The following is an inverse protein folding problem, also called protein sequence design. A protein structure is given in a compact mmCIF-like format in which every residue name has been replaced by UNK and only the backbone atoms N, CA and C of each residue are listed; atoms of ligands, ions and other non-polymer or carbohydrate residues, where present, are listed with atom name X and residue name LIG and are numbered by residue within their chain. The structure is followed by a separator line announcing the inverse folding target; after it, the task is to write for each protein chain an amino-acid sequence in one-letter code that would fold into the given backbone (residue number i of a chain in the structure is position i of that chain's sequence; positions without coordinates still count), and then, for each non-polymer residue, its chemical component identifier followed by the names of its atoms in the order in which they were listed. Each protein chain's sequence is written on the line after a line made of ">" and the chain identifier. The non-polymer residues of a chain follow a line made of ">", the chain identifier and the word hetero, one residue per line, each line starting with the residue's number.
data_IF_373010156300
#
_entry.id   IF_373010156300
#
_cell.length_a   1.000
_cell.length_b   1.000
_cell.length_c   1.000
_cell.angle_alpha   90.00
_cell.angle_beta   90.00
_cell.angle_gamma   90.00
#
_symmetry.space_group_name_H-M   'P 1'
#
loop_
_entity.id
_entity.type
_entity.pdbx_description
1 polymer ?
#
# COMPACT_ATOMS: atom_id res chain seq x y z
N UNK A 1 -25.59 -9.52 -10.43
CA UNK A 1 -24.84 -8.96 -11.45
C UNK A 1 -23.35 -8.30 -11.11
N UNK A 2 -22.51 -9.33 -12.36
CA UNK A 2 -20.93 -8.84 -11.70
C UNK A 2 -20.23 -8.53 -12.53
N UNK A 3 -19.36 -7.30 -12.51
CA UNK A 3 -19.16 -6.67 -13.45
C UNK A 3 -17.37 -7.39 -14.07
N UNK A 4 -17.40 -7.92 -15.41
CA UNK A 4 -16.26 -8.17 -16.04
C UNK A 4 -15.24 -7.29 -16.17
N UNK A 5 -13.81 -6.56 -15.78
CA UNK A 5 -13.07 -5.97 -15.88
C UNK A 5 -12.20 -6.33 -17.69
N UNK A 6 -12.33 -5.97 -18.74
CA UNK A 6 -11.90 -6.25 -20.10
C UNK A 6 -10.21 -6.16 -19.41
N UNK A 7 -9.45 -6.67 -19.29
CA UNK A 7 -8.10 -6.65 -19.37
C UNK A 7 -7.09 -7.62 -18.46
N UNK A 8 -8.09 -8.55 -17.51
CA UNK A 8 -6.68 -9.15 -16.99
C UNK A 8 -6.37 -10.75 -17.02
N UNK A 9 -4.99 -10.31 -17.63
CA UNK A 9 -4.52 -11.25 -17.65
C UNK A 9 -4.37 -12.19 -16.89
N UNK A 10 -4.91 -13.74 -16.87
CA UNK A 10 -4.69 -14.62 -16.07
C UNK A 10 -3.63 -15.08 -15.84
N UNK A 11 -2.73 -14.88 -15.35
CA UNK A 11 -1.28 -15.76 -14.84
C UNK A 11 -1.68 -16.98 -13.97
N UNK A 12 -1.84 -17.96 -14.64
CA UNK A 12 -1.79 -19.27 -14.38
C UNK A 12 -0.42 -19.59 -13.47
N UNK A 13 -0.03 -19.10 -12.50
CA UNK A 13 1.22 -19.63 -11.70
C UNK A 13 0.42 -20.70 -10.52
N UNK A 14 1.48 -21.83 -11.19
CA UNK A 14 1.56 -23.11 -10.69
C UNK A 14 2.27 -23.03 -9.20
N UNK A 15 1.76 -23.19 -8.29
CA UNK A 15 2.02 -23.55 -6.96
C UNK A 15 2.59 -25.04 -6.85
N UNK A 16 3.46 -25.07 -7.15
CA UNK A 16 4.21 -26.44 -6.55
C UNK A 16 4.56 -26.50 -4.68
N UNK A 17 3.19 -27.21 -4.63
CA UNK A 17 3.20 -27.97 -3.12
C UNK A 17 4.26 -28.65 -3.08
N UNK A 18 5.53 -28.33 -2.32
CA UNK A 18 6.76 -29.09 -1.77
C UNK A 18 5.87 -29.96 -0.77
N UNK A 19 5.52 -31.32 -0.67
CA UNK A 19 5.50 -31.98 0.46
C UNK A 19 6.48 -31.80 1.51
N UNK A 20 6.59 -30.90 2.75
CA UNK A 20 8.04 -31.16 3.80
C UNK A 20 7.95 -32.45 3.73
N UNK A 21 9.43 -33.40 3.47
CA UNK A 21 9.92 -34.63 3.42
C UNK A 21 10.03 -34.55 5.61
N UNK A 22 8.41 -35.04 6.07
CA UNK A 22 8.89 -35.64 7.41
C UNK A 22 9.77 -36.85 7.45
N UNK A 23 11.40 -36.03 7.81
CA UNK A 23 12.13 -37.22 8.29
C UNK A 23 11.70 -38.29 9.42
N UNK A 24 11.48 -39.41 8.90
CA UNK A 24 11.60 -40.57 9.94
C UNK A 24 12.38 -40.62 11.27
N UNK A 25 11.94 -40.53 12.58
CA UNK A 25 12.93 -40.03 13.80
C UNK A 25 13.68 -41.00 13.57
N UNK A 26 14.94 -41.07 13.23
CA UNK A 26 16.31 -41.77 13.36
C UNK A 26 16.28 -42.21 14.58
N UNK A 27 16.07 -43.92 14.51
CA UNK A 27 16.55 -44.56 16.44
C UNK A 27 18.03 -44.04 16.46
N UNK A 28 18.08 -42.77 17.30
CA UNK A 28 19.80 -43.35 17.91
C UNK A 28 20.11 -43.84 18.38
N UNK A 29 21.16 -44.99 17.54
CA UNK A 29 22.19 -45.83 17.71
C UNK A 29 23.02 -45.21 18.70
N UNK A 30 22.71 -45.27 20.01
CA UNK A 30 23.61 -44.69 21.31
C UNK A 30 24.51 -45.62 21.17
N UNK A 31 25.92 -45.08 20.54
CA UNK A 31 27.11 -45.93 20.28
C UNK A 31 28.06 -45.02 21.21
N UNK A 32 28.14 -45.12 22.99
CA UNK A 32 28.75 -44.05 23.43
C UNK A 32 29.08 -44.45 24.89
N UNK A 33 29.80 -45.95 25.44
CA UNK A 33 30.67 -45.91 26.10
C UNK A 33 30.39 -45.61 27.86
N UNK A 34 30.30 -46.42 28.49
CA UNK A 34 30.48 -46.14 29.68
C UNK A 34 28.94 -46.77 30.54
N UNK A 35 29.03 -47.74 31.72
CA UNK A 35 29.64 -48.52 32.25
C UNK A 35 29.28 -50.26 32.03
N UNK A 36 29.93 -50.85 32.09
CA UNK A 36 30.00 -52.19 32.38
C UNK A 36 30.51 -52.40 33.49
N UNK A 37 29.90 -52.71 34.58
CA UNK A 37 29.81 -53.39 35.78
C UNK A 37 28.90 -54.94 35.87
N UNK A 38 28.90 -55.97 35.20
CA UNK A 38 28.73 -56.67 35.81
C UNK A 38 30.31 -58.08 36.48
N UNK A 39 30.21 -58.08 37.50
CA UNK A 39 31.01 -58.87 38.22
C UNK A 39 30.99 -60.66 37.69
N UNK A 40 32.04 -60.55 36.62
CA UNK A 40 32.27 -61.81 36.33
C UNK A 40 33.67 -62.17 37.02
N UNK A 41 33.92 -62.54 38.39
CA UNK A 41 34.74 -63.69 38.87
C UNK A 41 33.67 -64.70 39.37
N UNK A 42 34.63 -65.80 38.47
CA UNK A 42 35.74 -66.37 38.72
C UNK A 42 35.64 -67.52 37.52
N UNK A 43 37.27 -67.52 37.21
CA UNK A 43 37.74 -68.30 36.07
C UNK A 43 38.28 -69.64 37.06
N UNK A 44 38.01 -70.24 35.74
CA UNK A 44 38.71 -71.97 36.06
C UNK A 44 40.13 -72.13 36.40
N UNK A 45 39.96 -72.81 37.27
CA UNK A 45 41.21 -73.52 38.53
C UNK A 45 41.13 -74.96 37.69
N UNK A 46 41.88 -75.34 36.97
CA UNK A 46 42.22 -76.82 36.06
C UNK A 46 43.40 -77.36 36.89
N UNK A 47 43.04 -78.12 38.02
CA UNK A 47 44.16 -79.71 38.31
C UNK A 47 43.13 -80.50 38.76
N UNK A 48 43.30 -81.97 37.91
CA UNK A 48 43.09 -83.41 38.34
C UNK A 48 44.59 -83.60 38.92
N UNK A 49 43.66 -84.36 40.11
CA UNK A 49 44.45 -85.91 40.39
C UNK A 49 44.05 -86.26 41.26
N UNK A 50 43.19 -87.70 41.78
CA UNK A 50 43.28 -89.39 42.27
C UNK A 50 42.75 -88.93 43.74
N UNK A 51 42.20 -90.19 43.83
CA UNK A 51 41.83 -91.19 45.21
C UNK A 51 40.62 -90.28 45.87
N UNK A 52 39.75 -91.10 45.57
CA UNK A 52 39.48 -92.62 46.25
C UNK A 52 38.18 -93.40 45.57
N UNK A 53 38.10 -94.79 44.79
CA UNK A 53 37.45 -95.34 44.55
C UNK A 53 36.95 -96.43 45.89
N UNK A 54 36.06 -96.29 46.21
CA UNK A 54 35.31 -97.26 47.06
C UNK A 54 34.20 -97.26 48.25
N UNK A 55 33.06 -96.93 47.84
CA UNK A 55 31.97 -96.83 48.56
C UNK A 55 30.68 -97.03 48.15
N UNK A 56 30.17 -98.02 48.78
CA UNK A 56 29.20 -98.96 48.30
C UNK A 56 27.84 -98.30 47.44
N UNK A 57 27.22 -98.35 46.31
CA UNK A 57 26.15 -98.09 45.86
C UNK A 57 25.17 -98.94 46.26
N UNK A 58 24.47 -97.93 47.43
CA UNK A 58 23.57 -98.34 48.48
C UNK A 58 22.62 -96.88 49.22
N UNK A 59 22.34 -96.24 48.34
CA UNK A 59 21.17 -95.12 49.12
C UNK A 59 20.50 -94.45 47.83
N UNK A 60 19.30 -94.72 48.21
CA UNK A 60 17.87 -94.31 47.89
C UNK A 60 17.85 -92.58 46.99
N UNK A 61 17.38 -92.16 46.14
CA UNK A 61 17.09 -91.03 45.21
C UNK A 61 17.29 -90.22 46.53
N UNK A 62 17.63 -88.83 46.68
CA UNK A 62 17.21 -88.29 47.67
C UNK A 62 15.35 -87.76 47.29
N UNK A 63 14.65 -87.72 47.74
CA UNK A 63 13.55 -87.68 47.71
C UNK A 63 13.35 -86.31 47.22
N UNK A 64 12.72 -85.86 45.50
CA UNK A 64 12.55 -84.39 45.36
C UNK A 64 11.57 -83.99 46.45
N UNK A 65 12.27 -83.02 46.73
CA UNK A 65 11.52 -81.96 47.71
C UNK A 65 9.82 -81.91 46.86
N UNK A 66 9.21 -82.34 47.64
CA UNK A 66 7.69 -82.50 47.30
C UNK A 66 7.17 -80.95 46.78
N UNK A 67 7.40 -80.43 45.96
CA UNK A 67 7.06 -79.02 45.44
C UNK A 67 5.69 -78.85 45.38
N UNK A 68 5.07 -78.29 46.53
CA UNK A 68 4.28 -78.06 46.82
C UNK A 68 3.34 -77.56 45.46
N UNK A 69 2.59 -78.37 44.61
CA UNK A 69 2.43 -77.13 43.39
C UNK A 69 1.54 -76.87 43.00
N UNK A 70 0.65 -76.55 44.65
CA UNK A 70 -0.21 -75.88 44.75
C UNK A 70 0.31 -74.36 45.54
N UNK A 71 1.31 -74.33 46.37
CA UNK A 71 1.84 -73.19 47.09
C UNK A 71 2.46 -72.55 46.05
N UNK A 72 2.88 -73.10 44.95
CA UNK A 72 3.88 -72.30 43.95
C UNK A 72 3.11 -71.68 43.09
N UNK A 73 1.87 -72.58 42.42
CA UNK A 73 0.90 -71.74 41.60
C UNK A 73 0.32 -70.45 42.34
N UNK A 74 0.05 -70.71 43.59
CA UNK A 74 -0.52 -69.48 44.48
C UNK A 74 0.55 -68.30 44.52
N UNK A 75 1.79 -68.50 44.93
CA UNK A 75 3.00 -67.42 44.51
C UNK A 75 2.87 -66.78 42.70
N UNK A 76 2.98 -67.77 41.77
CA UNK A 76 2.37 -67.14 40.74
C UNK A 76 1.60 -66.34 40.30
N UNK A 77 0.56 -66.83 40.85
CA UNK A 77 -1.01 -66.26 40.53
C UNK A 77 -0.75 -65.07 41.25
N UNK A 78 0.00 -64.71 42.45
CA UNK A 78 -0.06 -63.19 43.33
C UNK A 78 0.66 -62.63 42.51
N UNK A 79 2.00 -63.04 41.84
CA UNK A 79 2.78 -62.40 41.10
C UNK A 79 2.16 -61.43 39.61
N UNK A 80 1.44 -62.09 39.19
CA UNK A 80 0.76 -61.83 37.80
C UNK A 80 -0.31 -61.08 38.56
N UNK A 81 -0.92 -60.89 39.33
CA UNK A 81 -2.05 -60.44 40.28
C UNK A 81 -1.65 -58.53 40.57
N UNK A 82 -0.30 -58.74 40.40
CA UNK A 82 -0.09 -57.68 40.93
C UNK A 82 0.94 -57.26 39.64
N UNK A 83 1.30 -58.02 39.00
CA UNK A 83 1.51 -57.43 37.46
C UNK A 83 0.88 -56.72 36.65
N UNK A 84 -0.09 -57.74 36.73
CA UNK A 84 -1.59 -56.74 36.23
C UNK A 84 -2.04 -55.83 36.65
N UNK A 85 -2.15 -55.42 37.61
CA UNK A 85 -2.16 -54.35 38.86
C UNK A 85 -1.42 -52.75 38.40
N UNK A 86 -0.01 -53.19 39.01
CA UNK A 86 1.07 -52.25 38.13
C UNK A 86 0.42 -52.00 36.80
N UNK A 87 0.27 -52.83 35.72
CA UNK A 87 -0.06 -52.02 34.28
C UNK A 87 -0.82 -51.43 33.78
N UNK A 88 -1.84 -51.73 34.85
CA UNK A 88 -3.17 -51.09 34.73
C UNK A 88 -3.08 -49.07 35.48
N UNK A 89 -1.91 -49.30 36.40
CA UNK A 89 -1.65 -48.08 36.95
C UNK A 89 -0.71 -47.36 35.76
N UNK A 90 0.21 -48.43 35.27
CA UNK A 90 1.35 -47.34 34.33
C UNK A 90 -0.08 -46.82 32.92
N UNK A 91 -0.79 -47.67 32.88
CA UNK A 91 -1.57 -47.44 31.55
C UNK A 91 -2.98 -46.51 32.10
N UNK A 92 -3.13 -46.16 33.34
CA UNK A 92 -3.60 -45.09 33.59
C UNK A 92 -3.01 -43.42 33.62
N UNK A 93 -1.65 -43.88 34.66
CA UNK A 93 -0.88 -42.81 34.63
C UNK A 93 -0.77 -42.15 32.79
N UNK A 94 -0.27 -42.80 32.29
CA UNK A 94 0.39 -42.68 30.75
C UNK A 94 -0.82 -42.23 30.07
N UNK A 95 -2.51 -42.50 30.43
CA UNK A 95 -3.36 -41.65 29.72
C UNK A 95 -3.67 -40.56 30.20
N UNK A 96 -3.49 -39.78 31.81
CA UNK A 96 -3.51 -39.11 32.51
C UNK A 96 -2.08 -37.82 31.64
N UNK A 97 -0.89 -38.33 31.56
CA UNK A 97 -0.14 -37.96 31.29
C UNK A 97 -0.24 -37.27 29.44
N UNK A 98 -0.64 -38.16 28.89
CA UNK A 98 -1.16 -37.53 27.78
C UNK A 98 -2.52 -37.12 27.27
N UNK A 99 -3.28 -37.08 28.26
CA UNK A 99 -4.77 -36.26 27.96
C UNK A 99 -4.06 -34.35 28.41
N UNK A 100 -3.12 -34.03 29.65
CA UNK A 100 -2.58 -33.17 30.08
C UNK A 100 -1.40 -32.33 28.80
N UNK A 101 -1.16 -33.06 28.38
CA UNK A 101 -0.08 -32.83 27.01
C UNK A 101 -0.85 -32.25 25.80
N UNK A 102 -2.00 -33.27 25.85
CA UNK A 102 -3.35 -32.53 24.60
C UNK A 102 -3.98 -30.93 25.31
N UNK A 103 -3.97 -31.28 26.12
CA UNK A 103 -4.58 -29.84 26.54
C UNK A 103 -3.67 -28.89 27.22
N UNK A 104 -2.24 -28.97 27.22
CA UNK A 104 -1.27 -28.35 27.07
C UNK A 104 -1.00 -27.14 25.72
N UNK A 105 -0.53 -28.56 24.80
CA UNK A 105 -1.16 -28.54 23.26
C UNK A 105 -1.72 -27.27 22.87
N UNK A 106 -3.41 -27.34 23.14
CA UNK A 106 -4.55 -27.12 22.65
C UNK A 106 -4.36 -25.88 23.32
N UNK A 107 -4.17 -25.39 24.84
CA UNK A 107 -3.91 -24.20 24.96
C UNK A 107 -2.73 -23.17 24.45
N UNK A 108 -1.48 -23.70 24.15
CA UNK A 108 -0.27 -23.22 23.33
C UNK A 108 -0.64 -23.25 21.92
N UNK A 109 -1.43 -23.96 21.22
CA UNK A 109 -1.83 -23.53 19.90
C UNK A 109 -3.01 -22.04 20.46
N UNK A 110 -3.75 -21.96 20.74
CA UNK A 110 -4.78 -21.08 21.26
C UNK A 110 -4.27 -19.82 21.20
N UNK A 111 -3.25 -19.98 21.88
CA UNK A 111 -1.81 -18.38 22.36
C UNK A 111 -1.52 -18.22 20.57
N UNK A 112 -1.10 -19.08 20.44
CA UNK A 112 -0.25 -18.58 19.00
C UNK A 112 -1.01 -18.15 18.09
N UNK A 113 -2.41 -18.78 17.98
CA UNK A 113 -3.34 -18.25 16.87
C UNK A 113 -3.55 -16.73 17.30
N UNK A 114 -4.16 -16.45 18.71
CA UNK A 114 -4.17 -15.33 18.96
C UNK A 114 -3.46 -13.87 18.58
N UNK A 115 -1.66 -14.62 19.55
CA UNK A 115 -1.01 -13.78 18.82
C UNK A 115 -0.82 -13.66 17.32
N UNK A 116 -0.36 -14.85 16.38
CA UNK A 116 -0.33 -14.67 15.40
C UNK A 116 -1.75 -13.15 14.63
N UNK A 117 -3.22 -13.91 15.10
CA UNK A 117 -3.80 -12.62 14.65
C UNK A 117 -4.26 -11.29 15.09
N UNK A 118 -3.13 -11.21 16.15
CA UNK A 118 -3.27 -9.73 16.97
C UNK A 118 -1.79 -8.72 15.60
N UNK A 119 -0.95 -9.96 15.31
CA UNK A 119 0.15 -9.44 14.98
C UNK A 119 -0.42 -9.17 13.68
N UNK A 120 -0.57 -9.93 12.90
CA UNK A 120 -1.42 -9.99 11.55
C UNK A 120 -2.17 -8.80 11.41
N UNK A 121 -3.33 -8.06 12.41
CA UNK A 121 -4.27 -7.41 12.36
C UNK A 121 -3.05 -5.84 12.50
N UNK A 122 -2.42 -5.76 13.35
CA UNK A 122 -1.74 -4.28 13.58
C UNK A 122 -0.77 -4.12 12.34
N UNK A 123 0.33 -5.08 11.78
CA UNK A 123 0.99 -5.41 10.81
C UNK A 123 0.43 -5.08 9.41
N UNK A 124 -0.72 -5.28 9.00
CA UNK A 124 -2.30 -5.13 8.11
C UNK A 124 -2.30 -3.69 8.42
N UNK A 125 -2.79 -3.39 9.22
CA UNK A 125 -3.28 -1.85 10.10
C UNK A 125 -2.05 -0.77 9.04
N UNK A 126 -0.79 -1.04 9.86
CA UNK A 126 0.11 -0.13 9.69
C UNK A 126 0.01 0.05 8.14
N UNK A 127 0.22 -0.89 7.96
CA UNK A 127 0.82 -1.30 5.98
C UNK A 127 -0.36 -0.54 5.15
N UNK A 128 -1.65 -0.61 5.69
CA UNK A 128 -3.24 -0.11 5.22
C UNK A 128 -2.74 1.77 5.06
N UNK A 129 -2.39 1.80 6.82
CA UNK A 129 -1.98 3.31 6.95
C UNK A 129 -1.13 4.58 6.17
N UNK A 130 0.16 3.11 5.92
CA UNK A 130 1.17 3.64 5.38
C UNK A 130 0.96 4.03 3.92
N UNK A 131 -0.07 3.11 3.03
CA UNK A 131 -0.33 3.55 1.81
C UNK A 131 -1.24 4.14 1.53
N UNK A 132 -2.54 4.04 2.40
CA UNK A 132 -3.51 5.22 2.02
C UNK A 132 -2.97 6.51 2.41
N UNK A 133 -2.13 7.31 3.39
CA UNK A 133 -1.14 8.06 3.53
C UNK A 133 -0.49 8.28 2.40
N UNK A 134 -0.07 7.50 1.95
CA UNK A 134 0.84 8.10 0.64
C UNK A 134 -0.06 8.46 -0.53
N UNK A 135 -1.28 7.53 -1.03
CA UNK A 135 -2.57 7.92 -2.25
C UNK A 135 -3.05 8.38 -1.80
N UNK A 136 -3.21 9.49 -0.59
CA UNK A 136 -3.54 10.48 -0.05
C UNK A 136 -2.76 11.94 -0.40
N UNK A 137 -1.41 11.84 0.01
CA UNK A 137 -0.55 12.76 -0.22
C UNK A 137 -0.45 13.06 -1.88
N UNK A 138 -0.51 11.87 -2.57
CA UNK A 138 -0.30 11.99 -4.22
C UNK A 138 -1.57 12.53 -4.73
N UNK A 139 -3.22 12.10 -4.02
CA UNK A 139 -4.04 12.92 -4.61
C UNK A 139 -3.88 14.46 -4.44
N UNK A 140 -3.17 14.85 -2.78
CA UNK A 140 -2.75 16.33 -2.77
C UNK A 140 -1.99 16.81 -3.61
N UNK A 141 -1.01 16.19 -4.02
CA UNK A 141 0.27 16.77 -5.00
C UNK A 141 -0.98 17.14 -5.99
N UNK A 142 -1.14 16.22 -6.81
CA UNK A 142 -2.16 16.27 -8.08
C UNK A 142 -3.12 17.15 -8.03
N UNK A 143 -3.62 17.19 -7.07
CA UNK A 143 -4.57 18.53 -6.61
C UNK A 143 -4.14 20.27 -6.65
N UNK A 144 -3.60 19.99 -6.12
CA UNK A 144 -2.57 21.47 -5.98
C UNK A 144 -1.79 21.55 -7.81
N UNK A 145 -1.58 20.42 -8.05
CA UNK A 145 -1.10 20.46 -9.42
C UNK A 145 -2.06 21.71 -10.49
N UNK A 146 -3.09 20.53 -10.50
CA UNK A 146 -4.45 21.23 -11.34
C UNK A 146 -4.92 22.20 -10.67
N UNK A 147 -4.92 22.77 -9.63
CA UNK A 147 -5.23 24.43 -8.34
C UNK A 147 -4.40 25.37 -9.30
N UNK A 148 -3.13 25.05 -9.12
CA UNK A 148 -1.98 25.39 -9.97
C UNK A 148 -2.02 26.04 -11.28
N UNK A 149 -2.40 24.77 -12.30
CA UNK A 149 -2.59 24.89 -13.66
C UNK A 149 -4.05 25.88 -14.50
N UNK A 150 -5.33 25.91 -13.19
CA UNK A 150 -6.28 26.22 -13.52
C UNK A 150 -5.84 27.90 -13.10
N UNK A 151 -4.95 28.18 -12.34
CA UNK A 151 -4.84 29.68 -11.48
C UNK A 151 -3.90 30.18 -13.48
N UNK A 152 -2.88 29.31 -13.80
CA UNK A 152 -2.31 30.39 -14.75
C UNK A 152 -3.13 30.27 -16.02
N UNK A 153 -3.84 29.44 -16.14
CA UNK A 153 -5.03 29.34 -17.23
C UNK A 153 -6.14 30.76 -17.09
N UNK A 154 -6.71 30.49 -16.44
CA UNK A 154 -7.12 32.04 -16.18
C UNK A 154 -6.49 33.14 -15.88
N UNK A 155 -5.30 33.24 -16.02
CA UNK A 155 -4.44 34.46 -16.00
C UNK A 155 -4.13 34.85 -17.42
N UNK A 156 -4.31 33.77 -18.08
CA UNK A 156 -3.72 33.46 -19.72
C UNK A 156 -5.12 34.28 -20.13
N UNK A 157 -6.36 33.17 -19.74
CA UNK A 157 -7.56 33.72 -20.71
C UNK A 157 -8.08 34.92 -20.71
N UNK A 158 -7.52 35.74 -19.58
CA UNK A 158 -7.59 37.19 -19.22
C UNK A 158 -6.47 37.92 -19.79
N UNK A 159 -5.40 37.98 -20.04
CA UNK A 159 -4.42 38.33 -20.77
C UNK A 159 -4.77 38.33 -22.15
N UNK A 160 -5.48 37.78 -22.72
CA UNK A 160 -5.86 36.98 -24.42
C UNK A 160 -7.15 37.90 -24.40
N UNK A 161 -7.46 37.86 -23.67
CA UNK A 161 -9.19 38.99 -23.64
C UNK A 161 -8.98 40.22 -23.76
N UNK A 162 -7.92 40.78 -23.28
CA UNK A 162 -7.80 42.06 -23.04
C UNK A 162 -7.78 42.55 -24.69
N UNK A 163 -6.78 42.30 -25.58
CA UNK A 163 -6.55 43.07 -26.77
C UNK A 163 -8.12 42.72 -27.69
N UNK A 164 -8.63 41.53 -27.51
CA UNK A 164 -9.97 41.47 -27.81
C UNK A 164 -11.00 42.56 -27.44
N UNK A 165 -11.20 42.73 -25.76
CA UNK A 165 -11.99 43.65 -25.52
C UNK A 165 -11.40 45.28 -25.88
N UNK A 166 -10.30 45.86 -25.88
CA UNK A 166 -9.61 47.00 -27.33
C UNK A 166 -10.29 46.92 -28.74
N UNK A 167 -10.30 45.78 -28.90
CA UNK A 167 -10.66 45.98 -30.20
C UNK A 167 -12.38 45.71 -30.75
N UNK A 168 -12.79 44.96 -29.73
CA UNK A 168 -14.32 45.49 -29.43
C UNK A 168 -14.96 47.26 -29.20
N UNK A 169 -14.11 47.40 -28.20
CA UNK A 169 -14.30 49.09 -27.55
C UNK A 169 -14.18 49.92 -28.98
N UNK A 170 -13.01 50.21 -29.78
CA UNK A 170 -12.29 50.81 -30.52
C UNK A 170 -13.82 50.21 -31.82
N UNK A 171 -13.97 49.40 -32.06
CA UNK A 171 -15.43 48.93 -33.07
C UNK A 171 -16.46 49.94 -32.97
N UNK A 172 -16.80 49.73 -30.92
CA UNK A 172 -18.10 50.31 -30.80
C UNK A 172 -17.92 51.75 -30.86
N UNK A 173 -16.67 52.49 -30.67
CA UNK A 173 -15.95 53.70 -30.57
C UNK A 173 -16.61 54.09 -32.36
N UNK A 174 -15.82 53.75 -33.88
CA UNK A 174 -16.03 53.67 -34.28
C UNK A 174 -17.33 54.16 -35.18
N UNK A 175 -18.15 52.61 -34.93
CA UNK A 175 -20.02 52.64 -35.01
C UNK A 175 -20.73 53.64 -34.38
N UNK A 176 -20.36 54.68 -33.36
CA UNK A 176 -21.35 55.76 -32.16
C UNK A 176 -20.44 56.84 -33.43
N UNK A 177 -19.09 56.96 -33.74
CA UNK A 177 -18.74 58.27 -34.25
C UNK A 177 -19.22 58.24 -35.72
N UNK A 178 -19.26 57.02 -36.68
CA UNK A 178 -20.00 56.97 -37.72
C UNK A 178 -21.49 57.36 -37.85
N UNK A 179 -21.96 56.91 -36.80
CA UNK A 179 -23.51 57.21 -36.65
C UNK A 179 -23.62 58.76 -36.21
N UNK A 180 -22.53 59.24 -35.57
CA UNK A 180 -23.17 60.57 -35.14
C UNK A 180 -22.89 61.88 -36.11
N UNK A 181 -21.83 61.58 -37.05
CA UNK A 181 -21.46 62.48 -38.08
C UNK A 181 -22.27 62.39 -39.20
N UNK A 182 -23.46 60.80 -39.10
CA UNK A 182 -24.05 60.72 -40.59
C UNK A 182 -25.07 61.48 -40.01
N UNK A 183 -25.80 61.77 -38.78
CA UNK A 183 -26.79 62.58 -37.71
C UNK A 183 -26.26 63.63 -37.77
N UNK A 184 -25.46 64.31 -37.60
CA UNK A 184 -24.86 65.80 -37.26
C UNK A 184 -23.95 66.05 -38.14
N UNK A 185 -23.58 66.66 -39.74
CA UNK A 185 -22.36 66.84 -40.56
C UNK A 185 -22.05 68.16 -39.61
N UNK A 186 -22.75 69.05 -38.88
CA UNK A 186 -21.82 70.36 -37.67
C UNK A 186 -21.17 69.77 -36.75
N UNK A 187 -20.70 68.24 -36.52
CA UNK A 187 -19.82 67.99 -35.79
C UNK A 187 -18.20 68.41 -36.30
N UNK A 188 -18.41 68.14 -37.78
CA UNK A 188 -16.57 67.92 -38.59
C UNK A 188 -16.66 69.56 -38.34
N UNK A 189 -17.51 70.48 -38.05
CA UNK A 189 -16.89 72.28 -38.27
C UNK A 189 -16.75 72.78 -37.05
N UNK A 190 -17.30 72.10 -35.80
CA UNK A 190 -17.30 72.60 -34.32
C UNK A 190 -15.62 71.53 -33.87
N UNK A 191 -15.40 70.48 -34.87
CA UNK A 191 -13.63 69.81 -34.28
C UNK A 191 -13.17 70.85 -35.06
N UNK A 192 -13.15 71.28 -36.22
CA UNK A 192 -11.99 72.38 -36.31
C UNK A 192 -11.95 73.25 -35.85
N UNK A 193 -12.84 73.83 -35.85
CA UNK A 193 -13.40 75.20 -34.38
C UNK A 193 -12.32 75.00 -33.33
N UNK A 194 -12.17 73.65 -32.75
CA UNK A 194 -11.54 73.39 -31.32
C UNK A 194 -10.03 72.81 -31.77
N UNK A 195 -9.51 72.09 -33.01
CA UNK A 195 -8.43 72.51 -33.48
C UNK A 195 -7.29 73.70 -33.91
N UNK A 196 -8.50 74.72 -34.68
CA UNK A 196 -7.73 75.90 -34.70
C UNK A 196 -7.90 77.07 -33.37
N UNK A 197 -8.49 76.85 -32.29
CA UNK A 197 -8.60 77.72 -31.42
C UNK A 197 -7.14 76.80 -30.52
N UNK A 198 -6.83 75.56 -30.64
CA UNK A 198 -5.45 75.20 -29.76
C UNK A 198 -3.86 75.68 -30.76
N UNK A 199 -4.41 76.19 -31.74
CA UNK A 199 -3.20 76.72 -32.59
C UNK A 199 -2.88 78.57 -31.78
N UNK A 200 -1.71 78.26 -30.97
CA UNK A 200 -1.21 79.84 -31.20
C UNK A 200 0.17 80.30 -31.60
N UNK A 201 -0.90 81.43 -32.89
CA UNK A 201 0.28 82.64 -33.17
C UNK A 201 0.61 81.74 -34.63
N UNK A 202 -0.43 81.49 -35.48
CA UNK A 202 -0.13 80.92 -36.73
C UNK A 202 -0.67 82.30 -37.84
N UNK A 203 0.03 82.58 -38.79
CA UNK A 203 0.05 83.66 -39.57
C UNK A 203 -1.03 82.89 -41.04
N UNK A 204 -0.73 81.71 -41.20
CA UNK A 204 -1.52 80.45 -42.37
C UNK A 204 -1.60 79.26 -41.84
N UNK A 205 -3.00 78.61 -42.18
CA UNK A 205 -3.59 77.60 -41.89
C UNK A 205 -4.23 76.57 -43.15
N UNK A 206 -3.92 75.96 -43.04
CA UNK A 206 -4.63 74.78 -44.70
C UNK A 206 -5.42 73.85 -43.64
N UNK A 207 -6.48 73.79 -43.84
CA UNK A 207 -7.02 72.38 -43.56
C UNK A 207 -7.81 71.82 -44.42
N UNK A 208 -7.52 70.28 -44.34
CA UNK A 208 -7.58 69.48 -45.34
C UNK A 208 -8.66 68.74 -45.11
N UNK A 209 -10.12 68.88 -45.96
CA UNK A 209 -11.30 68.16 -45.42
C UNK A 209 -11.56 67.15 -46.81
N UNK A 210 -12.53 66.43 -46.62
CA UNK A 210 -13.66 65.54 -47.31
C UNK A 210 -14.24 66.32 -48.38
N UNK A 211 -14.14 65.95 -49.64
CA UNK A 211 -15.07 66.97 -50.81
C UNK A 211 -16.49 66.70 -50.42
N UNK A 212 -16.86 66.01 -49.58
CA UNK A 212 -18.37 65.92 -48.75
C UNK A 212 -18.74 66.91 -47.69
N UNK A 213 -17.80 67.60 -47.51
CA UNK A 213 -17.64 68.44 -45.86
C UNK A 213 -17.26 69.70 -46.47
N UNK A 214 -16.87 69.87 -47.41
CA UNK A 214 -15.91 71.04 -48.18
C UNK A 214 -16.77 72.40 -48.24
N UNK A 215 -18.24 72.16 -48.82
CA UNK A 215 -18.93 73.47 -48.93
C UNK A 215 -19.16 74.08 -47.49
N UNK A 216 -19.55 72.97 -46.78
CA UNK A 216 -20.04 73.05 -45.32
C UNK A 216 -19.07 74.37 -44.46
N UNK A 217 -17.71 73.55 -44.67
CA UNK A 217 -16.47 74.20 -44.39
C UNK A 217 -16.38 76.06 -45.00
N UNK A 218 -16.39 75.69 -46.30
CA UNK A 218 -16.58 77.38 -46.72
C UNK A 218 -17.57 78.11 -46.36
N UNK A 219 -18.35 77.69 -45.91
CA UNK A 219 -19.88 78.52 -45.40
C UNK A 219 -19.38 79.34 -43.75
N UNK A 220 -18.67 78.80 -43.32
CA UNK A 220 -18.37 78.64 -41.97
C UNK A 220 -16.90 78.89 -41.69
N UNK A 221 -16.24 79.37 -43.07
CA UNK A 221 -14.75 80.09 -42.89
C UNK A 221 -14.70 81.14 -42.06
N UNK A 222 -15.31 82.12 -42.18
CA UNK A 222 -15.24 83.49 -41.06
C UNK A 222 -15.67 83.50 -39.75
N UNK A 223 -16.04 82.45 -39.06
CA UNK A 223 -16.14 81.79 -37.85
C UNK A 223 -15.23 80.95 -37.35
N UNK A 224 -14.63 80.49 -38.54
CA UNK A 224 -12.96 79.48 -37.99
C UNK A 224 -11.81 80.60 -37.89
N UNK A 225 -12.35 81.90 -38.93
CA UNK A 225 -10.79 83.14 -38.92
C UNK A 225 -10.94 83.39 -37.55
N UNK A 226 -12.18 83.52 -37.07
CA UNK A 226 -12.85 84.73 -35.56
C UNK A 226 -12.16 83.90 -34.50
N UNK A 227 -11.96 82.54 -34.59
CA UNK A 227 -11.55 81.72 -33.10
C UNK A 227 -10.38 81.83 -33.18
N UNK A 228 -9.52 81.37 -34.44
CA UNK A 228 -8.05 81.70 -34.03
C UNK A 228 -7.57 82.61 -34.63
N UNK A 229 -7.92 84.03 -34.62
CA UNK A 229 -7.13 85.19 -35.08
C UNK A 229 -6.12 84.72 -36.34
N UNK A 230 -6.37 84.14 -37.17
CA UNK A 230 -5.60 83.72 -38.08
C UNK A 230 -5.67 84.91 -39.30
N UNK A 231 -4.34 85.04 -39.71
CA UNK A 231 -4.06 86.31 -41.36
C UNK A 231 -4.61 85.20 -42.70
N UNK A 232 -4.76 83.99 -42.61
CA UNK A 232 -4.97 83.27 -43.65
C UNK A 232 -5.46 81.84 -43.32
N UNK A 233 -6.50 81.81 -43.89
CA UNK A 233 -7.12 80.66 -43.90
C UNK A 233 -7.39 79.75 -44.89
N UNK A 234 -6.85 78.73 -45.11
CA UNK A 234 -7.07 78.02 -46.72
C UNK A 234 -7.74 76.47 -46.82
N UNK A 235 -8.78 76.25 -46.99
CA UNK A 235 -9.70 75.12 -47.12
C UNK A 235 -9.35 74.59 -48.33
N UNK A 236 -9.19 73.19 -48.30
CA UNK A 236 -8.68 71.83 -49.74
C UNK A 236 -9.43 71.11 -49.22
#
# INVERSE_FOLDING_TARGET
>A
MGRVVKGSHIRIERYQLRVPEVAAPQLETATGAGDASSPDAFGFGESADAFLLDAPLGGAPPAAPAVDVVALRAEAQAVIDDAARNAELLIADAHTRARTLVEDAAARADTVVQDARRQGHDEGYAAGREVADREMNDMLVTMRGLLEMARVERHKLIEAAEPELVKLALGIAERVLHQQIALDRGVVVEMAKTAIGRLIERDTVTVRVNPADLERMREHRDELIAIGDIRNLRVV
#
